data_IF_732651854218
#
_entry.id   IF_732651854218
#
_cell.length_a   1.000
_cell.length_b   1.000
_cell.length_c   1.000
_cell.angle_alpha   90.00
_cell.angle_beta   90.00
_cell.angle_gamma   90.00
#
_symmetry.space_group_name_H-M   'P 1'
#
loop_
_entity.id
_entity.type
_entity.pdbx_description
1 polymer ?
#
# COMPACT_ATOMS: atom_id res chain seq x y z
N UNK A 1 60.05 16.02 -19.69
CA UNK A 1 59.10 15.32 -18.33
C UNK A 1 57.85 15.64 -17.76
N UNK A 2 57.21 14.31 -18.15
CA UNK A 2 56.01 14.65 -17.88
C UNK A 2 56.04 15.04 -15.91
N UNK A 3 54.51 16.52 -16.23
CA UNK A 3 54.23 16.67 -14.56
C UNK A 3 53.18 16.03 -14.39
N UNK A 4 53.00 15.53 -13.31
CA UNK A 4 52.16 14.45 -12.82
C UNK A 4 51.46 15.14 -11.50
N UNK A 5 50.36 15.69 -12.09
CA UNK A 5 49.22 16.17 -10.65
C UNK A 5 48.07 15.81 -11.28
N UNK A 6 47.83 14.19 -10.67
CA UNK A 6 46.50 13.95 -10.50
C UNK A 6 46.17 14.28 -9.60
N UNK A 7 44.97 15.11 -9.71
CA UNK A 7 44.05 15.71 -8.73
C UNK A 7 43.20 14.73 -7.87
N UNK A 8 42.76 14.61 -6.78
CA UNK A 8 42.07 13.90 -6.10
C UNK A 8 40.84 13.58 -6.75
N UNK A 9 39.97 12.93 -7.18
CA UNK A 9 38.69 12.35 -7.60
C UNK A 9 38.07 12.79 -6.14
N UNK A 10 36.81 13.56 -6.27
CA UNK A 10 35.83 13.34 -4.41
C UNK A 10 35.06 12.19 -4.51
N UNK A 11 35.34 11.76 -3.22
CA UNK A 11 34.50 10.68 -3.24
C UNK A 11 32.76 10.88 -3.49
N UNK A 12 32.17 10.51 -4.43
CA UNK A 12 30.53 10.33 -4.94
C UNK A 12 30.16 9.76 -3.35
N UNK A 13 29.32 10.19 -2.67
CA UNK A 13 29.10 9.38 -1.69
C UNK A 13 27.99 8.30 -2.32
N UNK A 14 28.18 6.89 -2.41
CA UNK A 14 27.05 6.09 -2.64
C UNK A 14 25.55 5.87 -2.65
N UNK A 15 25.46 6.31 -3.26
CA UNK A 15 23.62 6.83 -3.69
C UNK A 15 22.78 5.71 -3.36
N UNK A 16 23.22 4.76 -2.46
CA UNK A 16 21.99 3.58 -2.13
C UNK A 16 20.79 4.24 -1.37
N UNK A 17 19.90 4.21 -2.69
CA UNK A 17 18.34 4.69 -1.61
C UNK A 17 18.24 3.57 -0.37
N UNK A 18 17.87 4.25 0.52
CA UNK A 18 17.68 3.76 1.37
C UNK A 18 16.13 3.24 1.80
N UNK A 19 15.07 3.16 1.13
CA UNK A 19 14.07 2.50 1.02
C UNK A 19 13.89 1.92 2.65
N UNK A 20 13.22 2.80 3.47
CA UNK A 20 13.05 2.21 4.52
C UNK A 20 12.38 0.71 4.67
N UNK A 21 12.52 -0.13 5.63
CA UNK A 21 11.63 -1.24 5.30
C UNK A 21 10.20 -1.25 5.73
N UNK A 22 9.81 -0.56 6.28
CA UNK A 22 8.38 0.05 6.25
C UNK A 22 7.35 0.29 5.36
N UNK A 23 8.22 0.91 4.50
CA UNK A 23 7.93 1.59 3.11
C UNK A 23 6.88 0.70 2.17
N UNK A 24 7.21 -0.74 2.22
CA UNK A 24 6.72 -1.55 1.39
C UNK A 24 5.44 -1.81 1.90
N UNK A 25 5.46 -2.30 2.90
CA UNK A 25 4.17 -2.18 4.55
C UNK A 25 2.91 -1.28 3.64
N UNK A 26 3.13 -0.07 3.51
CA UNK A 26 2.48 1.43 3.68
C UNK A 26 2.14 1.49 2.24
N UNK A 27 3.07 1.99 1.39
CA UNK A 27 3.95 2.53 -0.08
C UNK A 27 3.46 1.89 -1.63
N UNK A 28 2.73 0.38 -1.04
CA UNK A 28 2.33 -0.36 -2.41
C UNK A 28 0.70 -0.11 -2.51
N UNK A 29 0.02 0.01 -3.88
CA UNK A 29 -1.26 -0.06 -4.20
C UNK A 29 -1.71 -1.85 -3.93
N UNK A 30 -2.69 -1.61 -3.46
CA UNK A 30 -3.18 -2.82 -2.56
C UNK A 30 -4.20 -3.49 -3.91
N UNK A 31 -3.99 -4.81 -3.77
CA UNK A 31 -4.62 -5.62 -4.94
C UNK A 31 -6.29 -6.05 -3.83
N UNK A 32 -7.13 -5.34 -4.94
CA UNK A 32 -8.65 -6.06 -4.32
C UNK A 32 -8.79 -7.73 -4.54
N UNK A 33 -9.38 -8.49 -3.43
CA UNK A 33 -10.02 -9.48 -3.38
C UNK A 33 -11.35 -10.03 -3.25
N UNK A 34 -12.05 -11.17 -3.69
CA UNK A 34 -13.16 -11.26 -3.45
C UNK A 34 -13.29 -11.88 -2.03
N UNK A 35 -14.11 -12.27 -1.83
CA UNK A 35 -14.05 -13.54 -0.15
C UNK A 35 -13.50 -14.84 -0.76
N UNK A 36 -12.16 -14.68 0.15
CA UNK A 36 -11.20 -15.79 -0.09
C UNK A 36 -11.41 -16.50 1.25
N UNK A 37 -10.79 -17.81 1.64
CA UNK A 37 -10.51 -18.24 2.70
C UNK A 37 -8.90 -17.89 2.65
N UNK A 38 -8.82 -17.84 4.71
CA UNK A 38 -7.42 -17.41 5.29
C UNK A 38 -6.71 -18.45 5.79
N UNK A 39 -5.89 -18.95 5.17
CA UNK A 39 -5.12 -19.37 5.75
C UNK A 39 -4.33 -19.27 7.02
N UNK A 40 -4.39 -19.99 8.37
CA UNK A 40 -4.17 -19.69 9.91
C UNK A 40 -2.78 -20.26 9.53
N UNK A 41 -1.53 -19.01 9.58
CA UNK A 41 0.02 -19.76 9.67
C UNK A 41 0.18 -20.38 10.97
N UNK A 42 -0.10 -19.67 12.27
CA UNK A 42 0.19 -20.24 13.72
C UNK A 42 -1.32 -20.15 14.47
N UNK A 43 -0.79 -21.31 15.17
CA UNK A 43 -2.15 -21.68 16.54
C UNK A 43 -3.49 -21.87 16.05
N UNK A 44 -4.82 -21.55 16.42
CA UNK A 44 -5.86 -22.34 16.09
C UNK A 44 -6.92 -20.81 16.16
N UNK A 45 -7.73 -21.02 15.14
CA UNK A 45 -9.16 -19.89 15.74
C UNK A 45 -10.43 -20.22 16.70
N UNK A 46 -10.36 -19.82 17.71
CA UNK A 46 -11.11 -20.42 18.68
C UNK A 46 -12.78 -20.53 17.67
N UNK A 47 -13.56 -21.49 18.10
CA UNK A 47 -14.60 -21.97 17.45
C UNK A 47 -16.11 -20.84 18.23
N UNK A 48 -15.79 -20.39 19.38
CA UNK A 48 -16.37 -19.33 19.89
C UNK A 48 -16.54 -18.05 18.71
N UNK A 49 -15.18 -17.79 18.51
CA UNK A 49 -15.22 -16.46 17.89
C UNK A 49 -16.05 -16.20 16.60
N UNK A 50 -17.21 -15.41 16.81
CA UNK A 50 -17.95 -15.64 15.76
C UNK A 50 -18.22 -13.71 15.42
N UNK A 51 -18.06 -13.37 14.46
CA UNK A 51 -17.91 -11.90 13.90
C UNK A 51 -17.17 -11.69 12.98
N UNK A 52 -17.15 -10.08 12.80
CA UNK A 52 -16.27 -9.95 11.11
C UNK A 52 -15.75 -8.29 11.88
N UNK A 53 -14.30 -8.62 11.59
CA UNK A 53 -13.43 -7.37 11.62
C UNK A 53 -13.47 -6.67 10.57
N UNK A 54 -13.77 -5.25 10.73
CA UNK A 54 -13.44 -4.58 9.57
C UNK A 54 -12.20 -3.52 10.21
N UNK A 55 -11.48 -3.20 8.83
CA UNK A 55 -10.12 -2.10 8.73
C UNK A 55 -10.34 -1.22 7.55
N UNK A 56 -10.26 -0.14 7.75
CA UNK A 56 -10.13 0.74 6.57
C UNK A 56 -8.76 1.65 6.45
N UNK A 57 -8.24 1.91 5.26
CA UNK A 57 -7.29 2.36 5.30
C UNK A 57 -6.81 3.12 3.45
N UNK A 58 -6.11 3.84 3.30
CA UNK A 58 -5.20 4.31 2.10
C UNK A 58 -4.65 2.53 1.35
N UNK A 59 -5.92 2.47 0.14
CA UNK A 59 -5.03 1.06 -0.64
C UNK A 59 -4.42 1.86 -2.05
N UNK A 60 -4.43 2.33 -2.04
CA UNK A 60 -3.91 3.03 -3.91
C UNK A 60 -3.52 4.47 -3.16
N UNK A 61 -1.43 4.55 -3.55
CA UNK A 61 -0.98 5.74 -3.55
C UNK A 61 -0.22 6.38 -4.87
N UNK A 62 -0.80 6.00 -5.75
CA UNK A 62 -0.49 6.37 -6.95
C UNK A 62 -1.30 6.23 -7.97
N UNK A 63 -1.58 6.88 -9.02
CA UNK A 63 -2.31 6.69 -10.25
C UNK A 63 -1.71 7.38 -11.43
N UNK A 64 -1.63 7.32 -12.61
CA UNK A 64 -0.99 7.48 -14.05
C UNK A 64 0.63 7.98 -13.83
N UNK A 65 0.99 6.89 -13.05
CA UNK A 65 2.55 7.76 -12.59
C UNK A 65 3.00 8.43 -11.73
N UNK A 66 1.80 9.20 -11.33
CA UNK A 66 1.79 10.64 -10.61
C UNK A 66 1.64 9.51 -9.26
N UNK A 67 2.58 10.20 -7.89
CA UNK A 67 2.56 9.66 -6.38
C UNK A 67 1.57 10.56 -5.96
N UNK A 68 0.90 10.41 -4.89
CA UNK A 68 0.19 10.94 -3.99
C UNK A 68 0.96 11.63 -3.23
N UNK A 69 0.68 13.16 -2.76
CA UNK A 69 1.84 14.14 -1.74
C UNK A 69 1.83 13.86 -0.45
N UNK A 70 1.05 13.00 0.12
CA UNK A 70 0.65 12.30 1.20
C UNK A 70 -0.02 10.98 1.32
N UNK A 71 0.72 10.15 1.94
CA UNK A 71 0.26 8.63 2.55
C UNK A 71 -1.41 8.54 3.05
N UNK A 72 -1.84 9.90 3.39
CA UNK A 72 -3.26 9.71 3.71
C UNK A 72 -4.44 10.61 2.86
N UNK A 73 -3.43 10.61 1.17
CA UNK A 73 -4.26 11.30 0.04
C UNK A 73 -4.86 9.81 -0.79
N UNK A 74 -4.43 8.53 -0.52
CA UNK A 74 -4.77 7.52 -0.73
C UNK A 74 -6.10 7.38 -1.09
N UNK A 75 -6.49 6.33 -2.39
CA UNK A 75 -7.86 6.11 -1.93
C UNK A 75 -8.32 4.87 -1.63
N UNK A 76 -9.41 5.07 -0.47
CA UNK A 76 -10.02 4.31 0.47
C UNK A 76 -10.10 3.01 -0.13
N UNK A 77 -10.10 1.80 0.99
CA UNK A 77 -9.74 0.55 0.99
C UNK A 77 -10.52 -0.28 2.32
N UNK A 78 -11.50 -1.33 2.21
CA UNK A 78 -12.15 -1.78 3.20
C UNK A 78 -11.43 -3.22 3.23
N UNK A 79 -10.50 -3.67 4.37
CA UNK A 79 -10.65 -5.40 4.45
C UNK A 79 -11.78 -5.58 5.28
N UNK A 80 -12.34 -6.57 5.60
CA UNK A 80 -13.13 -7.44 6.01
C UNK A 80 -12.33 -9.26 6.40
N UNK A 81 -12.54 -9.23 7.43
CA UNK A 81 -12.05 -10.65 7.97
C UNK A 81 -13.20 -11.11 8.91
N UNK A 82 -14.42 -12.01 7.86
CA UNK A 82 -15.09 -12.95 8.46
C UNK A 82 -14.75 -13.84 9.50
N UNK A 83 -14.87 -14.45 10.61
CA UNK A 83 -14.93 -15.48 11.56
C UNK A 83 -15.91 -16.32 11.93
N UNK A 84 -15.70 -17.69 11.72
CA UNK A 84 -17.11 -18.50 11.75
C UNK A 84 -16.40 -20.06 12.43
N UNK A 85 -16.75 -20.94 13.05
CA UNK A 85 -16.74 -22.31 13.39
C UNK A 85 -15.53 -22.26 12.91
N UNK A 86 -14.19 -21.91 13.65
CA UNK A 86 -12.55 -21.96 13.48
C UNK A 86 -11.98 -21.60 12.29
N UNK A 87 -12.74 -20.81 11.39
CA UNK A 87 -12.32 -20.74 10.24
C UNK A 87 -12.29 -18.79 10.08
N UNK A 88 -11.59 -18.91 8.65
CA UNK A 88 -11.63 -16.94 8.34
C UNK A 88 -11.97 -16.91 6.62
N UNK A 89 -12.58 -15.91 6.56
CA UNK A 89 -12.45 -15.38 5.43
C UNK A 89 -12.08 -13.98 5.03
N UNK A 90 -11.58 -13.82 3.71
CA UNK A 90 -11.01 -12.30 3.96
C UNK A 90 -11.95 -11.45 2.75
N UNK A 91 -12.11 -10.48 2.84
CA UNK A 91 -12.19 -9.90 1.28
C UNK A 91 -11.58 -8.68 1.57
N UNK A 92 -11.52 -7.77 0.60
CA UNK A 92 -10.85 -6.43 0.37
C UNK A 92 -11.19 -5.21 -0.54
N UNK A 93 -11.43 -4.53 -0.94
CA UNK A 93 -12.73 -3.83 -1.79
C UNK A 93 -11.92 -2.32 -1.37
N UNK A 94 -11.83 -1.63 -2.62
CA UNK A 94 -11.97 0.33 -2.42
C UNK A 94 -13.63 0.29 -2.58
N UNK A 95 -13.43 1.65 -1.94
CA UNK A 95 -14.82 2.33 -1.58
C UNK A 95 -15.03 3.09 -2.79
N UNK A 96 -15.94 2.69 -3.38
CA UNK A 96 -16.35 3.25 -4.59
C UNK A 96 -16.69 4.70 -4.34
N UNK A 97 -15.92 5.86 -4.08
CA UNK A 97 -16.38 7.05 -3.86
C UNK A 97 -16.60 7.68 -5.23
N UNK A 98 -17.04 8.62 -5.32
CA UNK A 98 -17.44 9.64 -6.50
C UNK A 98 -15.71 10.27 -6.99
N UNK A 99 -14.76 10.30 -6.28
CA UNK A 99 -13.63 10.91 -6.34
C UNK A 99 -12.76 9.18 -7.29
N UNK A 100 -12.81 8.31 -6.33
CA UNK A 100 -11.98 7.09 -6.95
C UNK A 100 -12.61 6.94 -8.53
N UNK A 101 -14.25 6.99 -8.55
CA UNK A 101 -14.50 6.27 -10.15
C UNK A 101 -14.10 7.28 -10.69
N UNK A 102 -13.99 8.65 -10.67
CA UNK A 102 -13.89 9.81 -11.86
C UNK A 102 -12.03 9.70 -11.87
N UNK A 103 -11.47 9.67 -11.21
CA UNK A 103 -10.33 9.04 -11.13
C UNK A 103 -9.89 8.42 -11.93
N UNK A 104 -10.14 6.70 -11.56
CA UNK A 104 -10.15 5.56 -12.09
C UNK A 104 -10.71 5.65 -13.45
N UNK A 105 -11.52 6.23 -14.10
CA UNK A 105 -12.23 6.58 -15.22
C UNK A 105 -11.08 7.16 -15.94
N UNK A 106 -10.55 8.71 -15.74
CA UNK A 106 -9.63 9.70 -15.80
C UNK A 106 -8.08 8.76 -16.29
N UNK A 107 -7.97 7.86 -15.41
CA UNK A 107 -6.47 7.53 -15.13
C UNK A 107 -5.30 8.20 -14.45
N UNK A 108 -5.84 8.89 -13.85
CA UNK A 108 -4.81 10.22 -13.55
C UNK A 108 -5.68 10.99 -12.31
N UNK A 109 -4.54 11.60 -11.30
CA UNK A 109 -5.48 12.24 -9.89
C UNK A 109 -6.20 13.70 -10.55
N UNK A 110 -7.37 13.58 -10.14
CA UNK A 110 -8.11 14.96 -10.51
C UNK A 110 -8.31 15.79 -9.87
N UNK A 111 -8.50 15.36 -8.35
CA UNK A 111 -8.92 16.32 -6.88
C UNK A 111 -7.36 16.70 -6.05
N UNK A 112 -7.35 18.15 -5.72
CA UNK A 112 -6.48 17.97 -4.41
C UNK A 112 -6.53 17.16 -3.31
N UNK A 113 -6.03 16.11 -2.30
CA UNK A 113 -6.27 15.81 -0.82
C UNK A 113 -5.78 16.45 0.43
N UNK A 114 -5.32 16.29 1.52
CA UNK A 114 -4.51 16.54 2.23
C UNK A 114 -3.23 17.33 1.62
N UNK A 115 -1.98 16.55 0.88
CA UNK A 115 -1.16 16.75 0.55
C UNK A 115 -0.91 17.22 -0.76
#
# INVERSE_FOLDING_TARGET
MRSLTSNPQPLTPNSQSLTPKWAAGVLHTAQEFSPTPLTVLEGQIPVALQGTLYRNGPGRLERGGQRMGHWFDGDGAILAVRFGGGAATGTYRYVQTAGYQAEAAAGRLLFGNYG
#
